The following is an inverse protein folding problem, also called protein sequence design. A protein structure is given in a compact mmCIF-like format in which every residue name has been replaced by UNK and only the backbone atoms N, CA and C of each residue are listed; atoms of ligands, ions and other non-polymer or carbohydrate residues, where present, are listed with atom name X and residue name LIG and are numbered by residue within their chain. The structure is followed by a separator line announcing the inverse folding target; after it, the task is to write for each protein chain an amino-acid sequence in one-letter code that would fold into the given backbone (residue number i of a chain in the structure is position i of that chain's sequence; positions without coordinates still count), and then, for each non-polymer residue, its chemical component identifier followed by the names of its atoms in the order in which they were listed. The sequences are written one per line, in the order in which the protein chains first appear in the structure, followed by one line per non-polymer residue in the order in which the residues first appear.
data_IF_902609482154
#
_entry.id   IF_902609482154
#
_cell.length_a   1.000
_cell.length_b   1.000
_cell.length_c   1.000
_cell.angle_alpha   90.00
_cell.angle_beta   90.00
_cell.angle_gamma   90.00
#
_symmetry.space_group_name_H-M   'P 1'
#
loop_
_entity.id
_entity.type
_entity.pdbx_description
1 polymer ?
#
# COMPACT_ATOMS: atom_id res chain seq x y z
N UNK A 1 -22.78 -3.90 -27.80
CA UNK A 1 -22.20 -3.43 -28.89
C UNK A 1 -21.87 -4.69 -29.48
N UNK A 2 -21.65 -4.95 -31.19
CA UNK A 2 -21.03 -6.13 -31.61
C UNK A 2 -19.79 -5.91 -31.49
N UNK A 3 -19.28 -7.38 -30.79
CA UNK A 3 -17.44 -7.25 -30.90
C UNK A 3 -17.38 -7.44 -31.69
N UNK A 4 -15.45 -7.12 -31.91
CA UNK A 4 -14.83 -7.78 -33.05
C UNK A 4 -15.05 -8.82 -33.84
N UNK A 5 -15.10 -10.21 -32.57
CA UNK A 5 -14.79 -11.69 -33.27
C UNK A 5 -16.71 -11.63 -33.85
N UNK A 6 -17.16 -11.02 -33.00
CA UNK A 6 -19.11 -11.46 -33.35
C UNK A 6 -19.53 -10.52 -34.38
N UNK A 7 -18.71 -9.73 -35.02
CA UNK A 7 -18.70 -8.66 -36.11
C UNK A 7 -18.13 -9.41 -37.53
N UNK A 8 -16.61 -10.02 -37.58
CA UNK A 8 -16.22 -10.82 -38.45
C UNK A 8 -16.73 -12.55 -38.99
N UNK A 9 -17.00 -12.83 -37.60
CA UNK A 9 -17.21 -14.58 -37.43
C UNK A 9 -19.08 -14.87 -37.41
N UNK A 10 -19.65 -14.79 -38.29
CA UNK A 10 -21.08 -15.15 -38.58
C UNK A 10 -21.31 -16.26 -38.55
N UNK A 11 -20.50 -17.53 -38.56
CA UNK A 11 -20.39 -18.84 -38.90
C UNK A 11 -19.21 -19.75 -38.62
N UNK A 12 -19.09 -20.75 -37.94
CA UNK A 12 -17.63 -21.61 -37.78
C UNK A 12 -17.22 -21.79 -39.13
N UNK A 13 -15.86 -22.10 -38.26
CA UNK A 13 -14.98 -22.82 -39.86
C UNK A 13 -15.73 -24.01 -40.13
N UNK A 14 -15.59 -24.34 -41.39
CA UNK A 14 -15.72 -25.53 -41.94
C UNK A 14 -15.00 -26.57 -41.16
N UNK A 15 -15.58 -27.55 -40.48
CA UNK A 15 -15.25 -29.13 -39.76
C UNK A 15 -14.19 -29.82 -41.03
N UNK A 16 -14.80 -29.93 -42.21
CA UNK A 16 -13.81 -30.67 -43.31
C UNK A 16 -12.86 -29.54 -43.44
N UNK A 17 -11.86 -28.80 -43.20
CA UNK A 17 -11.04 -28.05 -43.29
C UNK A 17 -10.33 -28.10 -42.46
N UNK A 18 -10.95 -28.09 -41.12
CA UNK A 18 -10.34 -28.15 -39.72
C UNK A 18 -9.78 -29.79 -39.63
N UNK A 19 -10.16 -30.39 -40.05
CA UNK A 19 -9.88 -32.07 -39.87
C UNK A 19 -9.19 -32.97 -40.86
N UNK A 20 -9.63 -32.47 -42.02
CA UNK A 20 -8.93 -32.87 -42.95
C UNK A 20 -7.59 -32.90 -42.69
N UNK A 21 -6.90 -34.57 -43.29
CA UNK A 21 -5.77 -35.05 -43.36
C UNK A 21 -5.67 -35.79 -44.78
N UNK A 22 -4.57 -36.32 -44.87
CA UNK A 22 -4.21 -37.66 -45.96
C UNK A 22 -3.99 -36.94 -47.15
N UNK A 23 -3.39 -37.96 -48.31
CA UNK A 23 -2.61 -37.23 -49.40
C UNK A 23 -3.99 -37.14 -50.47
N UNK A 24 -4.03 -36.57 -51.48
CA UNK A 24 -4.57 -36.23 -52.76
C UNK A 24 -4.41 -37.34 -53.82
N UNK A 25 -5.69 -37.48 -54.38
CA UNK A 25 -5.79 -38.75 -55.28
C UNK A 25 -5.17 -37.31 -56.64
N UNK A 26 -5.65 -38.16 -58.04
CA UNK A 26 -4.88 -37.61 -59.38
C UNK A 26 -5.89 -36.22 -59.64
N UNK A 27 -6.99 -36.19 -59.00
CA UNK A 27 -7.74 -35.69 -59.21
C UNK A 27 -8.67 -34.30 -58.23
N UNK A 28 -7.53 -34.61 -57.19
CA UNK A 28 -7.71 -33.69 -55.72
C UNK A 28 -6.83 -33.40 -55.16
N UNK A 29 -6.27 -32.36 -55.13
CA UNK A 29 -5.17 -32.36 -54.08
C UNK A 29 -5.54 -32.53 -52.07
N UNK A 30 -4.58 -33.15 -52.07
CA UNK A 30 -5.21 -34.12 -50.14
C UNK A 30 -5.23 -32.39 -49.37
N UNK A 31 -4.88 -33.00 -47.76
CA UNK A 31 -4.62 -32.05 -47.14
C UNK A 31 -3.51 -31.56 -46.37
N UNK A 32 -3.15 -31.73 -45.48
CA UNK A 32 -1.94 -32.37 -44.35
C UNK A 32 -1.44 -33.38 -44.21
N UNK A 33 -0.25 -33.43 -44.24
CA UNK A 33 0.29 -35.30 -44.41
C UNK A 33 0.17 -35.80 -43.19
N UNK A 34 0.71 -34.92 -41.95
CA UNK A 34 0.73 -35.84 -40.73
C UNK A 34 -0.59 -35.55 -39.65
N UNK A 35 -1.13 -34.44 -39.71
CA UNK A 35 -2.23 -34.08 -38.03
C UNK A 35 -2.83 -32.82 -39.08
N UNK A 36 -3.98 -32.94 -38.15
CA UNK A 36 -5.12 -32.36 -38.96
C UNK A 36 -4.63 -30.67 -38.44
N UNK A 37 -5.60 -29.26 -39.07
CA UNK A 37 -5.24 -28.57 -38.49
C UNK A 37 -5.40 -27.87 -37.56
N UNK A 38 -6.49 -28.00 -37.11
CA UNK A 38 -7.29 -28.16 -35.36
C UNK A 38 -6.50 -28.49 -34.50
N UNK A 39 -5.40 -29.51 -34.49
CA UNK A 39 -4.44 -29.90 -33.73
C UNK A 39 -3.15 -29.01 -33.50
N UNK A 40 -3.09 -28.24 -34.06
CA UNK A 40 -2.32 -26.45 -34.39
C UNK A 40 -2.95 -26.20 -33.40
N UNK A 41 -3.90 -26.06 -32.70
CA UNK A 41 -4.89 -24.94 -32.31
C UNK A 41 -3.89 -25.27 -30.64
N UNK A 42 -3.61 -24.39 -29.62
CA UNK A 42 -3.78 -24.31 -28.07
C UNK A 42 -5.33 -24.32 -27.43
N UNK A 43 -5.18 -25.06 -26.39
CA UNK A 43 -6.25 -25.29 -25.83
C UNK A 43 -6.95 -24.34 -25.11
N UNK A 44 -8.33 -24.31 -25.49
CA UNK A 44 -9.22 -23.06 -25.40
C UNK A 44 -8.82 -21.70 -26.83
N UNK A 45 -7.55 -22.11 -27.43
CA UNK A 45 -7.73 -20.98 -28.86
C UNK A 45 -8.75 -21.56 -29.70
N UNK A 46 -9.55 -20.49 -30.45
CA UNK A 46 -11.03 -20.56 -31.42
C UNK A 46 -10.62 -20.28 -32.95
N UNK A 47 -10.31 -21.45 -33.56
CA UNK A 47 -10.51 -21.00 -35.23
C UNK A 47 -10.94 -20.15 -35.61
N UNK A 48 -10.92 -18.53 -36.24
CA UNK A 48 -11.75 -17.93 -36.58
C UNK A 48 -11.98 -17.64 -38.23
N UNK A 49 -11.14 -18.15 -38.84
CA UNK A 49 -10.97 -18.44 -40.41
C UNK A 49 -9.63 -19.28 -40.67
N UNK A 50 -9.89 -20.23 -41.90
CA UNK A 50 -9.12 -20.88 -42.29
C UNK A 50 -9.27 -20.90 -44.01
N UNK A 51 -7.92 -20.86 -44.87
CA UNK A 51 -8.19 -20.70 -46.13
C UNK A 51 -7.30 -21.57 -46.87
N UNK A 52 -7.19 -21.94 -47.89
CA UNK A 52 -6.13 -22.88 -48.59
C UNK A 52 -5.94 -22.05 -49.60
N UNK A 53 -4.10 -22.25 -50.25
CA UNK A 53 -3.65 -21.68 -51.34
C UNK A 53 -3.70 -22.74 -51.89
N UNK A 54 -3.79 -23.91 -52.53
CA UNK A 54 -3.91 -25.53 -53.12
C UNK A 54 -2.07 -25.16 -52.64
N UNK A 55 -1.68 -24.72 -54.09
CA UNK A 55 0.19 -25.16 -54.39
C UNK A 55 0.84 -24.29 -54.34
N UNK A 56 0.39 -23.43 -53.93
CA UNK A 56 1.48 -21.86 -54.07
C UNK A 56 2.18 -21.85 -52.70
N UNK A 57 1.77 -22.01 -51.73
CA UNK A 57 2.71 -22.01 -50.54
C UNK A 57 2.45 -20.84 -50.13
N UNK A 58 3.64 -20.26 -49.04
CA UNK A 58 3.60 -19.23 -48.38
C UNK A 58 4.98 -18.35 -48.06
N UNK A 59 5.15 -17.49 -48.73
CA UNK A 59 6.16 -16.62 -49.09
C UNK A 59 6.43 -16.24 -47.59
N UNK A 60 8.14 -15.35 -47.37
CA UNK A 60 8.94 -15.15 -46.33
C UNK A 60 9.50 -13.73 -46.50
N UNK A 61 9.53 -13.00 -46.26
CA UNK A 61 10.54 -12.04 -46.67
C UNK A 61 11.07 -10.89 -45.54
N UNK A 62 12.13 -10.45 -45.51
CA UNK A 62 12.41 -9.00 -44.99
C UNK A 62 12.02 -7.87 -45.91
N UNK A 63 11.60 -6.49 -44.87
CA UNK A 63 10.94 -5.49 -45.60
C UNK A 63 11.87 -4.91 -46.67
N UNK A 64 13.68 -4.77 -46.32
CA UNK A 64 14.42 -4.25 -46.89
C UNK A 64 15.70 -5.56 -47.40
N UNK A 65 15.05 -6.81 -47.27
CA UNK A 65 15.90 -7.59 -47.58
C UNK A 65 15.54 -7.95 -49.13
N UNK A 66 16.58 -8.50 -50.16
CA UNK A 66 16.17 -9.44 -51.37
C UNK A 66 16.05 -10.98 -51.01
N UNK A 67 16.23 -11.67 -49.64
CA UNK A 67 16.26 -12.53 -49.51
C UNK A 67 14.56 -13.39 -49.12
N UNK A 68 14.03 -13.45 -50.33
CA UNK A 68 12.60 -14.42 -50.37
C UNK A 68 13.00 -15.64 -49.80
N UNK A 69 12.11 -16.41 -48.77
CA UNK A 69 12.33 -17.43 -48.28
C UNK A 69 10.59 -18.25 -49.16
N UNK A 70 10.39 -19.54 -49.99
CA UNK A 70 9.15 -20.21 -50.24
C UNK A 70 9.21 -21.36 -49.32
N UNK A 71 7.85 -21.42 -49.05
CA UNK A 71 7.56 -22.72 -48.75
C UNK A 71 6.83 -23.39 -49.28
N UNK A 72 6.71 -24.79 -49.77
CA UNK A 72 5.66 -25.14 -51.12
C UNK A 72 5.23 -26.16 -50.69
N UNK A 73 3.81 -26.99 -50.74
CA UNK A 73 3.46 -27.99 -50.83
C UNK A 73 3.91 -29.02 -51.25
N UNK A 74 3.74 -30.11 -51.08
CA UNK A 74 3.90 -31.22 -51.55
C UNK A 74 3.00 -31.81 -52.88
N UNK A 75 3.34 -33.00 -53.95
CA UNK A 75 2.74 -32.75 -54.84
C UNK A 75 1.49 -32.94 -54.61
N UNK A 76 0.85 -33.93 -53.65
CA UNK A 76 0.09 -34.22 -52.79
C UNK A 76 -1.15 -33.23 -51.45
N UNK A 77 -0.18 -32.78 -51.65
CA UNK A 77 -0.64 -31.70 -50.18
C UNK A 77 -1.19 -29.98 -50.42
N UNK A 78 -1.52 -29.63 -49.39
CA UNK A 78 -1.64 -27.70 -49.62
C UNK A 78 -1.31 -27.28 -48.78
N UNK A 79 -1.17 -25.67 -48.55
CA UNK A 79 -1.14 -24.81 -47.95
C UNK A 79 -2.05 -24.14 -47.26
N UNK A 80 -2.08 -24.04 -46.18
CA UNK A 80 -3.62 -22.99 -45.47
C UNK A 80 -3.09 -21.75 -44.20
N UNK A 81 -3.69 -20.48 -44.43
CA UNK A 81 -3.68 -19.88 -43.28
C UNK A 81 -4.74 -20.02 -42.74
N UNK A 82 -4.53 -20.17 -41.34
CA UNK A 82 -5.40 -19.65 -40.44
C UNK A 82 -5.58 -18.84 -39.45
N UNK A 83 -6.51 -18.06 -39.14
CA UNK A 83 -6.30 -16.69 -38.49
C UNK A 83 -7.38 -17.01 -36.70
N UNK A 84 -6.67 -17.14 -35.67
CA UNK A 84 -7.54 -17.37 -34.70
C UNK A 84 -7.78 -16.60 -33.72
N UNK A 85 -8.34 -16.16 -32.41
CA UNK A 85 -8.23 -15.11 -31.40
C UNK A 85 -7.31 -15.24 -30.56
N UNK A 86 -6.06 -15.27 -30.98
CA UNK A 86 -4.94 -15.46 -30.52
C UNK A 86 -3.39 -15.03 -31.71
N UNK A 87 -3.62 -15.94 -33.05
CA UNK A 87 -2.36 -15.83 -33.43
C UNK A 87 -2.51 -16.29 -35.09
N UNK A 88 -2.26 -16.16 -36.26
CA UNK A 88 -2.23 -16.41 -37.03
C UNK A 88 -1.36 -17.21 -37.49
N UNK A 89 -1.67 -18.48 -38.10
CA UNK A 89 -0.86 -19.94 -38.42
C UNK A 89 -0.48 -20.20 -39.90
N UNK A 90 0.40 -20.20 -40.24
CA UNK A 90 0.55 -21.20 -41.90
C UNK A 90 0.86 -22.25 -41.16
N UNK A 91 0.83 -23.41 -42.31
CA UNK A 91 0.82 -24.58 -42.45
C UNK A 91 0.81 -24.99 -43.58
N UNK A 92 1.95 -25.33 -44.14
CA UNK A 92 2.25 -26.22 -45.88
C UNK A 92 2.68 -27.97 -45.55
N UNK A 93 1.66 -28.30 -45.69
CA UNK A 93 1.32 -29.88 -45.74
C UNK A 93 2.59 -30.11 -47.03
N UNK A 94 3.21 -31.27 -45.98
CA UNK A 94 5.19 -32.02 -46.74
C UNK A 94 5.79 -31.48 -47.83
N UNK A 95 6.11 -30.12 -47.08
CA UNK A 95 7.53 -29.00 -47.53
C UNK A 95 8.31 -29.55 -47.57
N UNK A 96 9.29 -29.79 -48.71
CA UNK A 96 10.59 -30.43 -49.19
C UNK A 96 10.61 -32.04 -48.72
N UNK A 97 9.08 -32.77 -48.51
CA UNK A 97 9.22 -34.37 -48.52
C UNK A 97 9.39 -34.35 -47.18
N UNK A 98 10.29 -33.60 -46.24
CA UNK A 98 10.16 -33.29 -44.81
C UNK A 98 9.05 -33.50 -43.89
N UNK A 99 7.66 -33.50 -44.31
CA UNK A 99 6.82 -33.58 -43.60
C UNK A 99 6.05 -32.10 -43.30
N UNK A 100 4.97 -31.84 -42.57
CA UNK A 100 4.20 -30.97 -42.32
C UNK A 100 5.47 -29.46 -42.05
N UNK A 101 5.11 -28.05 -42.67
CA UNK A 101 5.91 -27.05 -41.83
C UNK A 101 4.71 -26.23 -41.48
N UNK A 102 5.16 -25.69 -40.25
CA UNK A 102 4.12 -24.51 -39.96
C UNK A 102 4.89 -23.39 -38.91
N UNK A 103 4.34 -22.54 -39.14
CA UNK A 103 4.96 -21.22 -38.21
C UNK A 103 3.47 -20.37 -37.89
N UNK A 104 3.54 -19.90 -36.54
CA UNK A 104 2.88 -19.00 -35.62
C UNK A 104 3.10 -17.72 -35.65
N UNK A 105 2.48 -16.54 -35.91
CA UNK A 105 2.54 -15.24 -35.51
C UNK A 105 1.61 -14.71 -34.71
N UNK A 106 1.84 -14.39 -33.73
CA UNK A 106 0.88 -13.85 -32.66
C UNK A 106 0.82 -12.55 -33.38
N UNK A 107 -0.67 -12.33 -33.00
CA UNK A 107 -1.52 -10.90 -33.39
C UNK A 107 -0.80 -9.85 -32.80
N UNK A 108 -0.47 -9.53 -31.56
CA UNK A 108 0.82 -8.60 -30.75
C UNK A 108 1.99 -8.04 -31.70
N UNK A 109 1.96 -9.51 -32.98
CA UNK A 109 3.47 -9.06 -33.49
C UNK A 109 3.35 -8.48 -34.80
N UNK A 110 1.91 -8.28 -35.09
CA UNK A 110 1.42 -8.25 -36.96
C UNK A 110 1.59 -6.30 -36.80
N UNK A 111 2.21 -5.38 -37.27
CA UNK A 111 1.91 -4.27 -37.56
C UNK A 111 0.97 -4.03 -38.51
N UNK A 112 0.90 -4.50 -39.84
CA UNK A 112 0.48 -4.15 -41.11
C UNK A 112 -0.11 -5.34 -41.73
N UNK A 113 -1.37 -5.02 -41.83
CA UNK A 113 -2.51 -6.54 -42.71
C UNK A 113 -2.50 -5.79 -44.23
N UNK A 114 -1.95 -6.19 -45.07
CA UNK A 114 -2.44 -5.45 -46.59
C UNK A 114 -2.87 -6.70 -47.30
N UNK A 115 -4.44 -6.82 -47.76
CA UNK A 115 -5.15 -7.14 -48.66
C UNK A 115 -5.08 -6.75 -50.07
N UNK A 116 -4.54 -7.20 -51.00
CA UNK A 116 -4.88 -7.07 -52.68
C UNK A 116 -5.45 -7.93 -53.63
N UNK A 117 -6.76 -7.62 -53.91
CA UNK A 117 -7.58 -7.93 -54.99
C UNK A 117 -6.50 -8.29 -56.36
N UNK A 118 -6.82 -9.32 -56.91
CA UNK A 118 -5.70 -9.53 -58.13
C UNK A 118 -6.89 -10.37 -59.15
N UNK A 119 -6.99 -10.02 -60.40
CA UNK A 119 -7.62 -10.42 -61.36
C UNK A 119 -7.48 -11.94 -61.45
N UNK A 120 -6.42 -12.85 -60.88
CA UNK A 120 -5.93 -14.11 -60.63
C UNK A 120 -6.37 -14.52 -59.56
N UNK A 121 -5.86 -13.80 -58.46
CA UNK A 121 -6.11 -14.72 -56.78
C UNK A 121 -5.77 -13.19 -55.83
N UNK A 122 -6.05 -13.43 -54.78
CA UNK A 122 -6.43 -12.26 -53.48
C UNK A 122 -4.67 -12.66 -52.96
N UNK A 123 -4.06 -11.30 -52.29
CA UNK A 123 -3.10 -11.70 -51.81
C UNK A 123 -3.49 -11.32 -50.01
N UNK A 124 -2.69 -11.86 -49.03
CA UNK A 124 -2.76 -11.37 -47.94
C UNK A 124 -1.13 -11.01 -47.55
N UNK A 125 -0.51 -10.32 -47.18
CA UNK A 125 0.52 -9.93 -46.52
C UNK A 125 0.24 -9.48 -44.67
N UNK A 126 1.32 -10.04 -44.12
CA UNK A 126 1.25 -9.37 -43.17
C UNK A 126 3.02 -9.36 -42.47
N UNK A 127 2.98 -7.58 -42.02
CA UNK A 127 4.48 -6.85 -41.56
C UNK A 127 3.92 -7.40 -39.92
N UNK A 128 5.30 -7.86 -40.04
CA UNK A 128 5.81 -8.35 -38.40
C UNK A 128 6.88 -7.04 -37.54
N UNK A 129 6.39 -6.87 -36.25
CA UNK A 129 7.27 -5.94 -35.71
C UNK A 129 9.11 -6.50 -36.06
N UNK A 130 9.01 -7.59 -36.30
CA UNK A 130 10.51 -8.04 -36.84
C UNK A 130 10.71 -7.30 -38.53
N UNK A 131 10.19 -6.94 -38.88
CA UNK A 131 10.19 -6.48 -40.11
C UNK A 131 10.61 -7.56 -41.22
N UNK A 132 9.58 -8.97 -40.58
CA UNK A 132 9.23 -9.97 -41.34
C UNK A 132 7.91 -9.70 -42.63
N UNK A 133 8.13 -9.68 -43.47
CA UNK A 133 6.97 -9.76 -44.27
C UNK A 133 6.27 -10.81 -44.58
N UNK A 134 5.00 -11.34 -44.62
CA UNK A 134 4.53 -13.01 -44.72
C UNK A 134 3.25 -12.71 -45.74
N UNK A 135 3.71 -13.27 -46.90
CA UNK A 135 1.94 -13.32 -48.47
C UNK A 135 2.21 -14.87 -47.87
N UNK A 136 0.70 -14.39 -48.56
CA UNK A 136 -0.10 -15.66 -48.77
C UNK A 136 -1.19 -15.35 -49.77
N UNK A 137 -1.28 -15.71 -51.24
CA UNK A 137 -2.09 -15.69 -52.22
C UNK A 137 -2.89 -16.92 -52.18
N UNK A 138 -4.17 -16.36 -52.91
CA UNK A 138 -5.29 -17.33 -52.59
C UNK A 138 -6.58 -17.50 -53.93
N UNK A 139 -7.39 -18.18 -53.73
CA UNK A 139 -8.15 -17.71 -55.37
C UNK A 139 -9.65 -17.45 -54.28
N UNK A 140 -9.95 -17.74 -53.54
CA UNK A 140 -10.77 -17.10 -52.48
C UNK A 140 -10.99 -15.85 -51.90
N UNK A 141 -11.77 -15.19 -51.51
CA UNK A 141 -11.39 -13.85 -50.96
C UNK A 141 -11.00 -13.95 -49.49
N UNK A 142 -10.32 -12.77 -48.92
CA UNK A 142 -9.26 -12.68 -48.16
C UNK A 142 -9.53 -11.63 -47.59
N UNK A 143 -11.00 -11.02 -48.00
CA UNK A 143 -10.94 -9.22 -47.68
C UNK A 143 -11.98 -9.52 -45.77
N UNK A 144 -12.49 -9.94 -45.53
CA UNK A 144 -12.87 -10.57 -44.46
C UNK A 144 -12.10 -11.22 -43.39
N UNK A 145 -11.24 -11.88 -43.98
CA UNK A 145 -9.96 -12.47 -43.10
C UNK A 145 -9.03 -10.90 -42.44
N UNK A 146 -8.38 -10.75 -43.85
CA UNK A 146 -7.20 -8.86 -43.52
C UNK A 146 -8.28 -8.62 -42.19
N UNK A 147 -9.66 -8.17 -42.86
CA UNK A 147 -10.14 -7.00 -41.90
C UNK A 147 -10.62 -7.70 -40.84
N UNK A 148 -10.75 -8.95 -40.25
CA UNK A 148 -10.39 -9.19 -39.01
C UNK A 148 -9.08 -9.34 -37.85
N UNK A 149 -8.31 -9.94 -39.11
CA UNK A 149 -6.76 -9.77 -38.81
C UNK A 149 -6.41 -8.62 -38.37
N UNK A 150 -6.59 -7.58 -39.14
CA UNK A 150 -5.82 -6.14 -38.99
C UNK A 150 -6.56 -5.61 -37.09
N UNK A 151 -8.29 -5.99 -37.22
CA UNK A 151 -9.04 -5.51 -36.33
C UNK A 151 -8.85 -6.20 -34.69
N UNK A 152 -8.01 -7.50 -34.99
CA UNK A 152 -7.60 -8.51 -33.96
C UNK A 152 -5.98 -8.00 -33.75
N UNK A 153 -5.28 -7.27 -34.42
CA UNK A 153 -3.90 -7.20 -33.76
C UNK A 153 -3.86 -5.99 -33.42
N UNK A 154 -4.83 -4.89 -33.56
CA UNK A 154 -5.05 -3.55 -32.86
C UNK A 154 -5.65 -3.89 -31.35
N UNK A 155 -6.28 -4.99 -31.21
CA UNK A 155 -6.80 -5.42 -30.21
C UNK A 155 -5.63 -5.90 -29.33
N UNK A 156 -5.17 -6.39 -29.56
CA UNK A 156 -3.99 -7.66 -29.29
C UNK A 156 -2.60 -6.75 -28.79
N UNK A 157 -2.39 -5.42 -29.71
CA UNK A 157 -1.57 -4.43 -29.23
C UNK A 157 -2.34 -3.53 -28.03
N UNK A 158 -3.05 -3.03 -28.12
CA UNK A 158 -3.53 -2.33 -26.60
C UNK A 158 -4.01 -3.07 -25.22
N UNK A 159 -4.05 -4.59 -25.44
CA UNK A 159 -3.97 -5.27 -24.17
C UNK A 159 -2.63 -5.26 -24.34
N UNK A 160 -1.28 -5.60 -24.35
CA UNK A 160 -0.05 -5.40 -24.71
C UNK A 160 0.32 -4.48 -24.08
N UNK A 161 0.02 -3.35 -24.47
CA UNK A 161 0.48 -1.88 -24.08
C UNK A 161 0.00 -1.71 -22.87
N UNK A 162 -1.09 -2.05 -22.70
CA UNK A 162 -1.81 -1.50 -20.99
C UNK A 162 -1.08 -2.65 -20.25
N UNK A 163 -0.47 -3.95 -20.47
CA UNK A 163 0.13 -5.04 -19.40
C UNK A 163 1.55 -4.27 -19.53
N UNK A 164 2.19 -4.03 -20.23
CA UNK A 164 3.53 -3.58 -20.09
C UNK A 164 3.56 -2.02 -19.25
N UNK A 165 2.47 -1.06 -19.41
CA UNK A 165 2.49 0.24 -18.55
C UNK A 165 1.97 -0.46 -17.36
N UNK A 166 1.18 -0.91 -16.72
CA UNK A 166 0.89 -1.87 -15.75
C UNK A 166 1.87 -2.44 -14.90
N UNK A 167 3.12 -3.16 -15.93
CA UNK A 167 4.76 -3.69 -15.83
C UNK A 167 5.50 -2.78 -15.11
N UNK A 168 5.56 -1.62 -15.52
CA UNK A 168 6.37 -0.03 -15.43
C UNK A 168 5.77 0.58 -13.97
N UNK A 169 4.68 0.71 -14.11
CA UNK A 169 3.98 1.28 -12.69
C UNK A 169 4.08 0.35 -11.30
N UNK A 170 4.23 -0.91 -11.28
CA UNK A 170 5.00 -2.05 -10.33
C UNK A 170 6.19 -1.79 -10.11
N UNK A 171 6.97 -1.66 -11.18
CA UNK A 171 8.47 -1.18 -10.54
C UNK A 171 8.68 -0.27 -10.39
N UNK A 172 7.87 1.11 -10.88
CA UNK A 172 8.31 2.51 -9.97
C UNK A 172 7.60 2.33 -9.05
N UNK A 173 6.61 1.33 -8.27
CA UNK A 173 5.94 1.43 -7.08
C UNK A 173 6.67 0.59 -5.93
N UNK A 174 7.94 -0.66 -6.35
CA UNK A 174 8.55 -0.81 -6.09
C UNK A 174 9.67 -0.04 -5.72
N UNK A 175 10.04 0.92 -6.32
CA UNK A 175 11.60 2.22 -6.04
C UNK A 175 10.64 3.00 -4.63
N UNK A 176 9.32 3.13 -5.18
CA UNK A 176 8.94 4.38 -3.79
C UNK A 176 9.06 3.28 -2.76
N UNK A 177 8.61 2.41 -2.70
CA UNK A 177 8.27 1.32 -1.42
C UNK A 177 9.92 1.22 -0.94
N UNK A 178 10.77 1.00 -1.38
CA UNK A 178 11.93 1.34 -0.78
C UNK A 178 12.25 2.44 -0.19
N UNK A 179 11.91 3.44 -1.10
CA UNK A 179 12.35 4.86 -0.31
C UNK A 179 11.28 5.32 0.96
N UNK A 180 10.66 3.98 1.62
CA UNK A 180 9.64 4.56 2.60
C UNK A 180 8.30 5.40 1.70
N UNK A 181 8.30 5.84 0.86
CA UNK A 181 7.53 6.70 0.23
C UNK A 181 6.15 5.70 -0.09
N UNK A 182 5.28 5.02 1.29
CA UNK A 182 4.27 4.27 0.92
C UNK A 182 2.91 4.63 0.22
N UNK A 183 2.70 6.25 0.47
CA UNK A 183 1.58 6.52 -0.19
C UNK A 183 1.63 6.39 -1.80
N UNK A 184 2.76 7.20 -1.76
CA UNK A 184 2.89 7.16 -3.37
C UNK A 184 2.74 6.24 -3.91
N UNK A 185 4.08 4.93 -3.61
CA UNK A 185 3.77 3.67 -4.03
C UNK A 185 2.29 3.39 -3.71
N UNK A 186 1.30 3.54 -3.32
CA UNK A 186 -0.34 2.73 -3.16
C UNK A 186 -0.62 3.37 -4.36
N UNK A 187 -0.56 4.88 -4.42
CA UNK A 187 -1.13 5.81 -5.57
C UNK A 187 -0.65 5.11 -7.16
N UNK A 188 0.68 4.84 -7.00
CA UNK A 188 1.12 3.99 -8.47
C UNK A 188 0.73 2.60 -8.69
N UNK A 189 0.20 2.04 -7.81
CA UNK A 189 -0.50 0.54 -7.57
C UNK A 189 -1.88 0.83 -8.45
N UNK A 190 -2.67 2.04 -7.73
CA UNK A 190 -4.12 2.31 -8.23
C UNK A 190 -3.68 2.73 -9.58
N UNK A 191 -2.97 3.01 -9.97
CA UNK A 191 -2.81 3.29 -11.67
C UNK A 191 -2.75 2.05 -12.15
N UNK A 192 -1.72 1.46 -12.07
CA UNK A 192 -1.68 -0.30 -12.29
C UNK A 192 -2.73 -0.90 -12.06
N UNK A 193 -3.61 -0.61 -11.28
CA UNK A 193 -4.93 -1.95 -10.96
C UNK A 193 -5.88 -0.85 -13.29
N UNK A 194 -5.83 0.20 -12.64
CA UNK A 194 -6.48 1.01 -13.63
C UNK A 194 -6.29 0.25 -15.35
N UNK A 195 -4.59 0.35 -15.44
CA UNK A 195 -4.19 -0.61 -16.68
C UNK A 195 -4.49 -1.44 -16.58
N UNK A 196 -5.29 -2.80 -15.68
CA UNK A 196 -4.68 -4.24 -16.15
C UNK A 196 -6.47 -3.67 -16.46
N UNK A 197 -7.39 -3.10 -15.28
CA UNK A 197 -8.75 -3.22 -15.87
C UNK A 197 -9.28 -2.81 -17.33
N UNK A 198 -8.59 -1.95 -17.71
CA UNK A 198 -8.60 -1.05 -19.21
C UNK A 198 -7.97 -2.45 -20.26
N UNK A 199 -7.47 -3.07 -19.97
CA UNK A 199 -6.82 -4.25 -20.77
C UNK A 199 -7.97 -5.11 -20.68
N UNK A 200 -8.30 -5.27 -19.38
CA UNK A 200 -9.84 -6.31 -19.64
C UNK A 200 -11.30 -6.11 -20.02
N UNK A 201 -10.87 -4.16 -20.42
CA UNK A 201 -12.33 -3.51 -21.39
C UNK A 201 -11.88 -3.88 -22.67
N UNK A 202 -10.58 -3.74 -23.35
CA UNK A 202 -10.35 -4.40 -24.45
C UNK A 202 -10.61 -5.50 -25.05
N UNK A 203 -9.82 -6.46 -24.18
CA UNK A 203 -10.18 -8.19 -24.32
C UNK A 203 -12.05 -8.31 -24.51
N UNK A 204 -12.85 -7.44 -23.61
CA UNK A 204 -14.85 -8.26 -23.60
C UNK A 204 -14.83 -7.15 -25.03
N UNK A 205 -14.70 -5.87 -25.46
CA UNK A 205 -14.36 -5.46 -25.95
C UNK A 205 -14.17 -5.90 -27.49
N UNK A 206 -13.07 -7.01 -28.22
CA UNK A 206 -12.42 -7.81 -29.05
C UNK A 206 -13.70 -9.16 -28.92
N UNK A 207 -13.99 -9.70 -27.62
CA UNK A 207 -14.60 -10.87 -27.38
C UNK A 207 -15.60 -11.17 -26.29
N UNK A 208 -16.85 -10.71 -26.37
CA UNK A 208 -17.54 -10.76 -25.31
C UNK A 208 -17.34 -11.79 -23.95
N UNK A 209 -17.07 -12.93 -24.48
CA UNK A 209 -16.60 -14.67 -23.18
C UNK A 209 -15.45 -14.10 -23.04
N UNK A 210 -14.50 -13.27 -23.57
CA UNK A 210 -13.10 -13.09 -23.46
C UNK A 210 -12.23 -14.17 -24.64
N UNK A 211 -10.80 -14.53 -24.39
CA UNK A 211 -10.08 -15.15 -25.13
C UNK A 211 -9.07 -15.36 -24.00
N UNK A 212 -8.82 -17.04 -23.64
CA UNK A 212 -8.16 -17.39 -23.26
C UNK A 212 -6.84 -16.93 -22.95
N UNK A 213 -5.98 -16.93 -24.16
CA UNK A 213 -4.84 -16.23 -24.23
C UNK A 213 -4.89 -14.83 -23.45
N UNK A 214 -5.55 -13.92 -23.37
CA UNK A 214 -5.45 -12.45 -23.11
C UNK A 214 -5.93 -12.49 -21.57
N UNK A 215 -6.99 -13.55 -21.29
CA UNK A 215 -7.06 -13.53 -20.46
C UNK A 215 -6.05 -14.19 -18.98
N UNK A 216 -5.54 -15.29 -19.28
CA UNK A 216 -4.27 -15.49 -18.78
C UNK A 216 -2.97 -14.29 -18.91
N UNK A 217 -2.60 -13.75 -19.49
CA UNK A 217 -1.83 -12.11 -19.74
C UNK A 217 -2.31 -11.24 -18.61
N UNK A 218 -3.44 -11.08 -18.96
CA UNK A 218 -4.14 -10.15 -17.64
C UNK A 218 -4.13 -10.28 -16.26
N UNK A 219 -4.50 -12.07 -15.92
CA UNK A 219 -4.78 -12.45 -15.11
C UNK A 219 -3.29 -12.49 -14.04
N UNK A 220 -1.93 -12.80 -14.96
CA UNK A 220 -0.97 -12.33 -14.48
C UNK A 220 -0.12 -11.36 -13.91
N UNK A 221 -0.71 -10.53 -14.82
CA UNK A 221 -0.22 -8.98 -14.42
C UNK A 221 -0.92 -8.30 -13.29
N UNK A 222 -2.23 -9.00 -13.16
CA UNK A 222 -3.54 -8.68 -11.64
C UNK A 222 -2.90 -9.21 -10.56
N UNK A 223 -2.14 -10.12 -10.95
CA UNK A 223 -1.27 -11.30 -9.84
C UNK A 223 -0.20 -10.33 -9.41
N UNK A 224 0.74 -9.62 -10.21
CA UNK A 224 1.87 -8.86 -10.17
C UNK A 224 1.61 -7.83 -8.80
N UNK A 225 0.36 -6.85 -9.41
CA UNK A 225 0.00 -5.78 -8.94
C UNK A 225 -0.54 -5.53 -7.55
N UNK A 226 -1.59 -7.18 -7.20
CA UNK A 226 -2.45 -7.71 -5.75
C UNK A 226 -0.88 -7.56 -4.74
N UNK A 227 -0.09 -8.52 -5.45
CA UNK A 227 1.28 -8.79 -4.52
C UNK A 227 1.75 -7.90 -4.32
N UNK A 228 2.22 -7.03 -5.12
CA UNK A 228 3.33 -5.80 -4.77
C UNK A 228 2.37 -4.64 -4.10
N UNK A 229 0.41 -4.23 -4.58
CA UNK A 229 0.29 -3.80 -3.02
C UNK A 229 0.00 -4.30 -1.62
N UNK A 230 0.06 -5.92 -1.76
CA UNK A 230 0.05 -6.50 -0.15
C UNK A 230 1.56 -6.02 0.66
N UNK A 231 2.35 -6.23 -0.39
CA UNK A 231 3.80 -5.95 0.48
C UNK A 231 4.01 -4.19 0.66
N UNK A 232 3.01 -3.78 0.07
CA UNK A 232 3.32 -2.27 0.16
C UNK A 232 2.82 -1.75 1.26
N UNK A 233 1.50 -2.46 1.46
CA UNK A 233 0.67 -2.34 2.59
C UNK A 233 1.18 -2.90 4.20
N UNK A 234 1.72 -4.25 3.89
CA UNK A 234 2.77 -4.56 5.06
C UNK A 234 3.75 -3.61 5.49
N UNK A 235 4.62 -3.16 4.31
CA UNK A 235 5.60 -2.70 4.89
C UNK A 235 4.93 -1.14 5.57
N UNK A 236 4.20 -0.44 5.14
CA UNK A 236 3.74 1.04 5.69
C UNK A 236 2.77 0.71 6.92
N UNK A 237 2.20 -0.59 7.37
CA UNK A 237 1.88 -0.64 8.57
C UNK A 237 3.11 -0.92 9.26
N UNK A 238 4.31 -2.08 9.43
CA UNK A 238 5.06 -2.10 10.19
C UNK A 238 5.72 -0.38 10.32
N UNK A 239 5.97 0.23 8.79
CA UNK A 239 6.62 1.80 9.43
C UNK A 239 5.57 2.76 10.46
N UNK A 240 4.32 2.23 10.25
CA UNK A 240 3.80 3.22 11.24
C UNK A 240 3.98 2.52 12.47
N UNK A 241 3.57 1.43 13.07
CA UNK A 241 3.84 0.82 14.28
C UNK A 241 5.20 1.29 14.75
N UNK A 242 5.99 1.73 14.20
CA UNK A 242 7.30 1.62 14.99
C UNK A 242 7.01 3.15 14.94
N UNK A 243 6.47 4.24 14.26
CA UNK A 243 6.37 5.58 14.52
C UNK A 243 5.33 5.55 15.47
N UNK A 244 4.53 4.87 15.76
CA UNK A 244 3.56 4.79 17.00
C UNK A 244 4.29 4.75 18.33
N UNK A 245 5.33 3.68 17.95
CA UNK A 245 6.10 3.16 19.05
C UNK A 245 6.41 4.29 20.01
N UNK A 246 7.62 5.00 19.16
CA UNK A 246 7.98 6.23 18.95
C UNK A 246 7.73 7.46 19.76
N UNK A 247 6.44 7.81 19.28
CA UNK A 247 5.52 9.02 19.67
C UNK A 247 4.79 8.73 21.15
N UNK A 248 4.53 7.34 21.04
CA UNK A 248 3.87 6.95 22.63
C UNK A 248 5.39 7.22 23.67
N UNK A 249 6.68 7.06 23.64
CA UNK A 249 7.69 6.98 24.67
C UNK A 249 7.56 8.67 25.02
N UNK A 250 7.13 8.91 23.67
CA UNK A 250 7.60 10.71 23.94
C UNK A 250 6.09 11.30 24.06
N UNK A 251 5.35 10.47 25.03
CA UNK A 251 3.51 10.90 25.40
C UNK A 251 2.83 11.46 24.08
N UNK A 252 3.54 11.80 23.20
CA UNK A 252 2.43 12.14 21.64
C UNK A 252 1.45 11.40 21.47
N UNK A 253 0.55 11.14 22.47
CA UNK A 253 -0.92 9.57 22.50
C UNK A 253 -1.65 9.92 21.18
N UNK A 254 -2.55 10.94 21.19
CA UNK A 254 -3.34 11.14 20.15
C UNK A 254 -2.35 11.20 18.85
N UNK A 255 -1.01 11.30 18.32
CA UNK A 255 -0.81 11.30 17.53
C UNK A 255 -0.17 9.60 17.13
N UNK A 256 0.27 9.17 18.30
CA UNK A 256 0.30 7.72 18.02
C UNK A 256 -0.82 6.50 17.83
N UNK A 257 -1.99 7.06 18.42
CA UNK A 257 -2.92 6.43 18.38
C UNK A 257 -3.26 6.37 17.19
N UNK A 258 -3.20 8.08 16.44
CA UNK A 258 -3.66 7.81 14.72
C UNK A 258 -2.81 6.96 13.85
N UNK A 259 -1.17 6.40 14.55
CA UNK A 259 -0.16 5.52 13.65
C UNK A 259 -0.77 4.33 13.76
N UNK A 260 -0.97 3.88 14.88
CA UNK A 260 -1.71 2.47 15.32
C UNK A 260 -2.93 2.72 14.67
N UNK A 261 -4.16 3.26 14.33
CA UNK A 261 -5.17 3.10 13.88
C UNK A 261 -4.81 2.70 12.56
N UNK A 262 -3.99 3.76 11.43
CA UNK A 262 -3.55 3.50 10.19
C UNK A 262 -3.01 2.38 9.95
N UNK A 263 -1.71 1.55 10.84
CA UNK A 263 -1.26 0.12 11.14
C UNK A 263 -2.66 -0.75 10.76
N UNK A 264 -3.52 -0.73 11.54
CA UNK A 264 -4.47 -1.74 11.62
C UNK A 264 -5.11 -1.47 10.17
N UNK A 265 -5.86 -0.53 9.66
CA UNK A 265 -6.53 0.08 8.60
C UNK A 265 -5.86 -0.92 6.93
N UNK A 266 -4.21 -0.61 7.39
CA UNK A 266 -3.01 -1.38 6.32
C UNK A 266 -3.49 -2.83 6.49
N UNK A 267 -3.56 -3.45 7.19
CA UNK A 267 -3.64 -4.86 7.76
C UNK A 267 -4.77 -5.67 7.38
N UNK A 268 -6.03 -4.84 7.75
CA UNK A 268 -7.66 -4.98 7.05
C UNK A 268 -7.41 -4.72 5.48
N UNK A 269 -6.71 -3.91 4.62
CA UNK A 269 -6.86 -3.87 2.88
C UNK A 269 -5.88 -5.14 2.84
N UNK A 270 -4.86 -5.44 3.55
CA UNK A 270 -4.14 -6.77 3.01
C UNK A 270 -5.06 -7.70 3.13
N UNK A 271 -6.00 -8.20 4.21
CA UNK A 271 -7.15 -9.20 3.95
C UNK A 271 -8.16 -9.37 3.23
N UNK A 272 -8.60 -8.01 2.57
CA UNK A 272 -9.10 -7.62 2.00
C UNK A 272 -9.02 -8.39 0.14
N UNK A 273 -7.47 -7.42 0.42
CA UNK A 273 -6.88 -7.45 -1.36
C UNK A 273 -6.08 -9.38 -1.69
N UNK A 274 -6.02 -9.77 -0.70
CA UNK A 274 -4.94 -11.29 -0.97
C UNK A 274 -5.74 -12.28 -0.65
N UNK A 275 -7.24 -12.32 -1.02
CA UNK A 275 -8.76 -13.30 -1.14
C UNK A 275 -7.71 -14.82 -0.69
N UNK A 276 -7.03 -14.31 0.70
CA UNK A 276 -6.34 -15.36 1.79
C UNK A 276 -7.65 -16.02 2.30
N UNK A 277 -7.99 -17.64 2.49
CA UNK A 277 -8.63 -18.64 3.21
C UNK A 277 -8.20 -18.38 4.32
N UNK A 278 -9.00 -18.86 5.45
CA UNK A 278 -8.81 -18.55 6.99
C UNK A 278 -7.38 -19.10 7.61
N UNK A 279 -6.73 -20.02 6.63
CA UNK A 279 -5.32 -20.41 7.58
C UNK A 279 -4.71 -19.48 7.24
N UNK A 280 -4.42 -19.37 5.54
CA UNK A 280 -3.46 -18.17 5.16
C UNK A 280 -3.71 -17.31 5.91
N UNK A 281 -4.66 -16.54 6.04
CA UNK A 281 -5.27 -15.04 6.39
C UNK A 281 -4.55 -15.18 8.32
N UNK A 282 -4.13 -15.79 8.92
CA UNK A 282 -3.68 -16.13 10.36
C UNK A 282 -2.79 -15.43 10.46
N UNK A 283 -1.61 -15.15 9.93
CA UNK A 283 -0.54 -14.78 10.41
C UNK A 283 -0.96 -13.31 10.00
N UNK A 284 -1.58 -12.53 9.40
CA UNK A 284 -1.89 -10.78 9.14
C UNK A 284 -3.06 -10.78 10.18
N UNK A 285 -4.03 -11.90 10.93
CA UNK A 285 -5.09 -11.49 12.33
C UNK A 285 -4.43 -11.38 13.12
N UNK A 286 -3.38 -12.17 13.41
CA UNK A 286 -2.50 -11.96 14.44
C UNK A 286 -1.59 -10.92 15.22
N UNK A 287 -1.36 -9.90 13.51
CA UNK A 287 -1.06 -8.89 13.52
C UNK A 287 -1.97 -8.04 13.80
N UNK A 288 -3.25 -7.71 13.61
CA UNK A 288 -4.46 -6.82 13.78
C UNK A 288 -4.91 -7.45 15.02
N UNK A 289 -4.61 -8.62 15.79
CA UNK A 289 -5.40 -8.51 16.96
C UNK A 289 -3.93 -7.93 17.98
N UNK A 290 -2.45 -7.86 17.27
CA UNK A 290 -1.54 -7.28 18.46
C UNK A 290 -1.49 -5.32 18.45
N UNK A 291 -2.06 -5.00 16.97
CA UNK A 291 -2.03 -3.91 16.61
C UNK A 291 -3.28 -3.33 17.83
N UNK A 292 -4.24 -4.09 17.99
CA UNK A 292 -5.57 -3.85 18.72
C UNK A 292 -4.92 -3.70 20.12
N UNK A 293 -4.98 -4.90 20.58
CA UNK A 293 -3.66 -4.32 21.99
C UNK A 293 -3.29 -3.41 22.09
N UNK A 294 -1.85 -3.17 21.25
CA UNK A 294 -1.43 -1.96 21.32
C UNK A 294 -2.14 -0.81 21.69
N UNK A 295 -3.28 -0.80 20.89
CA UNK A 295 -4.76 0.82 20.89
C UNK A 295 -4.88 0.64 22.30
N UNK A 296 -5.78 -0.44 22.65
CA UNK A 296 -6.30 -0.96 24.28
C UNK A 296 -5.48 -0.39 24.99
N UNK A 297 -4.07 -0.59 24.76
CA UNK A 297 -3.15 -0.40 25.78
C UNK A 297 -2.46 1.59 25.94
N UNK A 298 -2.60 1.71 24.84
CA UNK A 298 -2.27 3.41 24.28
C UNK A 298 -3.33 4.02 24.86
N UNK A 299 -4.80 3.36 24.79
CA UNK A 299 -6.07 4.35 25.82
C UNK A 299 -6.02 4.48 27.36
N UNK A 300 -5.30 3.55 27.22
CA UNK A 300 -5.51 4.17 29.27
C UNK A 300 -4.14 4.07 29.44
N UNK A 301 -2.54 4.37 28.73
CA UNK A 301 -1.40 4.85 28.98
C UNK A 301 -1.47 6.17 29.72
N UNK A 302 -2.23 7.44 29.38
CA UNK A 302 -2.16 8.56 30.24
C UNK A 302 -2.44 8.62 31.38
N UNK A 303 -3.48 8.16 31.68
CA UNK A 303 -4.37 7.77 33.32
C UNK A 303 -3.14 6.92 33.82
N UNK A 304 -2.81 5.91 33.31
CA UNK A 304 -1.95 4.84 34.19
C UNK A 304 -0.79 5.55 34.53
N UNK A 305 -0.07 6.30 33.58
CA UNK A 305 1.28 7.30 34.05
C UNK A 305 1.06 8.40 35.30
N UNK A 306 -0.15 8.93 35.11
CA UNK A 306 -0.64 9.87 35.71
C UNK A 306 -0.64 9.32 37.03
N UNK A 307 -1.09 7.69 37.38
CA UNK A 307 -1.61 7.27 38.56
C UNK A 307 -0.33 6.53 39.27
N UNK A 308 0.62 5.89 38.63
CA UNK A 308 2.16 6.00 38.36
C UNK A 308 2.68 7.08 39.62
N UNK A 309 2.76 8.03 38.95
CA UNK A 309 3.79 9.27 39.34
C UNK A 309 2.79 9.53 40.33
N UNK A 310 1.45 9.46 40.63
CA UNK A 310 0.69 9.86 41.86
C UNK A 310 1.23 8.75 43.53
N UNK A 311 1.32 7.47 42.83
CA UNK A 311 2.01 6.31 44.05
C UNK A 311 3.38 6.44 44.23
N UNK A 312 4.39 6.84 43.59
CA UNK A 312 5.73 7.22 44.23
C UNK A 312 5.41 8.34 44.72
N UNK A 313 4.24 9.46 45.02
CA UNK A 313 4.52 10.39 45.31
C UNK A 313 4.00 9.62 46.95
N UNK A 314 2.96 8.92 47.08
CA UNK A 314 2.43 8.11 48.43
C UNK A 314 4.02 7.41 49.10
N UNK A 315 4.49 6.90 48.10
CA UNK A 315 5.81 6.08 48.87
C UNK A 315 6.97 6.74 48.99
N UNK A 316 6.79 7.80 48.92
CA UNK A 316 8.21 8.94 49.33
C UNK A 316 8.46 9.15 50.57
N UNK A 317 9.59 8.89 50.94
CA UNK A 317 9.70 8.92 52.56
C UNK A 317 10.24 10.42 53.09
N UNK A 318 10.38 11.06 51.74
CA UNK A 318 11.07 12.90 52.63
C UNK A 318 9.66 13.35 51.39
N UNK A 319 9.22 14.64 51.81
CA UNK A 319 8.50 16.08 51.80
C UNK A 319 8.21 15.76 50.14
N UNK A 320 10.01 16.52 50.23
CA UNK A 320 10.58 17.73 48.99
C UNK A 320 10.29 15.97 47.59
N UNK A 321 11.33 14.50 47.87
CA UNK A 321 10.77 14.11 46.86
C UNK A 321 9.15 13.54 46.65
N UNK A 322 7.95 13.53 47.86
CA UNK A 322 6.92 13.31 47.39
C UNK A 322 6.19 15.06 46.48
N UNK A 323 6.86 16.03 46.79
CA UNK A 323 6.07 17.15 45.94
C UNK A 323 6.57 17.21 44.43
N UNK A 324 7.64 16.52 44.22
CA UNK A 324 8.62 16.51 43.25
C UNK A 324 7.44 15.33 42.22
N UNK A 325 6.90 14.33 43.15
CA UNK A 325 5.99 12.83 42.65
C UNK A 325 5.03 13.49 41.78
N UNK A 326 4.27 14.55 43.26
CA UNK A 326 2.93 15.05 42.97
C UNK A 326 2.77 15.89 42.31
N UNK A 327 3.98 17.32 41.59
CA UNK A 327 3.77 17.89 40.66
C UNK A 327 3.99 16.92 38.95
N UNK A 328 4.28 16.18 38.77
CA UNK A 328 4.62 15.27 37.60
C UNK A 328 3.10 14.38 37.72
N UNK A 329 2.33 14.40 38.98
CA UNK A 329 1.42 13.56 38.85
C UNK A 329 0.00 14.35 38.04
N UNK A 330 0.59 15.60 38.82
CA UNK A 330 -0.52 17.23 38.50
C UNK A 330 -0.19 17.05 36.79
N UNK A 331 0.63 17.35 36.27
CA UNK A 331 1.14 17.17 34.95
C UNK A 331 0.66 16.29 34.00
N UNK A 332 0.44 15.32 34.47
CA UNK A 332 0.06 13.84 33.61
C UNK A 332 -1.40 14.05 33.86
N UNK A 333 -1.94 14.19 34.89
CA UNK A 333 -3.55 14.05 35.11
C UNK A 333 -4.03 15.43 33.98
N UNK A 334 -3.29 16.66 34.19
CA UNK A 334 -3.77 17.85 33.18
C UNK A 334 -3.57 17.21 31.52
N UNK A 335 -2.60 16.88 31.61
CA UNK A 335 -2.55 16.00 30.02
C UNK A 335 -3.47 15.52 29.35
N UNK A 336 -3.97 14.32 30.55
CA UNK A 336 -5.00 13.02 30.12
C UNK A 336 -6.47 13.90 30.06
N UNK A 337 -6.32 14.78 31.49
CA UNK A 337 -8.12 15.53 30.92
C UNK A 337 -7.83 16.78 29.15
N UNK A 338 -6.81 16.85 29.05
CA UNK A 338 -6.86 17.92 27.52
C UNK A 338 -6.73 17.04 26.41
N UNK A 339 -6.41 15.58 26.59
CA UNK A 339 -6.59 14.90 25.45
C UNK A 339 -8.51 14.59 25.06
N UNK A 340 -8.12 14.05 24.22
CA UNK A 340 -9.71 14.46 23.26
C UNK A 340 -10.46 16.01 23.31
N UNK A 341 -10.31 16.69 24.33
CA UNK A 341 -11.04 17.79 24.87
C UNK A 341 -11.80 18.06 23.65
N UNK A 342 -13.34 18.29 23.68
CA UNK A 342 -14.09 18.55 22.51
C UNK A 342 -14.60 17.75 21.80
N UNK A 343 -14.25 16.25 21.81
CA UNK A 343 -14.19 15.15 21.07
C UNK A 343 -15.71 14.64 21.68
N UNK A 344 -16.69 14.46 20.07
CA UNK A 344 -17.85 13.68 21.27
C UNK A 344 -17.29 12.12 21.09
N UNK A 345 -16.39 10.88 20.18
CA UNK A 345 -15.87 10.14 20.52
C UNK A 345 -14.87 10.35 21.32
N UNK A 346 -13.75 10.18 22.36
CA UNK A 346 -13.46 9.79 23.15
C UNK A 346 -12.81 8.87 23.16
N UNK A 347 -11.29 8.87 22.70
CA UNK A 347 -10.39 7.60 23.05
C UNK A 347 -10.02 7.18 24.11
N UNK A 348 -9.49 8.28 24.62
CA UNK A 348 -8.74 7.87 26.02
C UNK A 348 -9.14 7.41 27.21
N UNK A 349 -8.76 6.66 28.01
CA UNK A 349 -9.50 6.10 28.92
C UNK A 349 -9.46 7.59 30.38
N UNK A 350 -10.62 7.77 31.20
CA UNK A 350 -10.32 8.38 32.16
C UNK A 350 -12.26 8.85 32.55
N UNK A 351 -12.90 9.34 33.07
CA UNK A 351 -14.24 10.52 33.27
C UNK A 351 -13.78 11.85 33.09
N UNK A 352 -14.08 12.39 32.70
CA UNK A 352 -13.80 13.42 32.63
C UNK A 352 -14.14 14.56 33.97
N UNK A 353 -15.33 13.87 34.42
CA UNK A 353 -15.77 14.58 36.13
C UNK A 353 -14.60 13.84 37.21
N UNK A 354 -14.38 12.65 37.13
CA UNK A 354 -13.49 11.83 37.71
C UNK A 354 -12.14 12.52 37.76
N UNK A 355 -11.73 12.88 36.56
CA UNK A 355 -10.27 13.39 36.44
C UNK A 355 -10.17 14.71 36.81
N UNK A 356 -10.81 15.57 36.30
CA UNK A 356 -11.39 16.87 37.62
C UNK A 356 -10.98 16.66 38.87
N UNK A 357 -11.66 16.08 39.45
CA UNK A 357 -12.03 15.81 41.15
C UNK A 357 -10.44 14.98 41.19
N UNK A 358 -9.99 14.61 41.17
CA UNK A 358 -8.40 14.11 41.02
C UNK A 358 -7.12 15.26 41.02
N UNK A 359 -7.35 15.98 39.91
CA UNK A 359 -6.74 17.17 39.57
C UNK A 359 -6.40 17.80 40.66
N UNK A 360 -7.97 18.43 41.25
CA UNK A 360 -7.93 18.84 42.47
C UNK A 360 -7.57 18.37 43.52
N UNK A 361 -7.87 17.16 43.91
CA UNK A 361 -7.24 16.39 45.16
C UNK A 361 -5.64 16.69 44.85
N UNK A 362 -4.79 16.26 44.04
CA UNK A 362 -3.43 15.93 43.67
C UNK A 362 -3.11 17.45 43.75
N UNK A 363 -3.78 18.28 43.61
CA UNK A 363 -3.06 20.20 43.37
C UNK A 363 -3.18 20.22 44.84
N UNK A 364 -4.34 19.93 45.55
CA UNK A 364 -4.36 19.96 47.47
C UNK A 364 -3.33 19.71 48.06
N UNK A 365 -3.16 18.30 47.87
CA UNK A 365 -2.55 17.60 48.39
C UNK A 365 -0.52 17.93 47.92
N UNK A 366 -0.56 18.25 46.56
CA UNK A 366 0.70 19.10 46.50
C UNK A 366 0.88 20.30 47.44
N UNK A 367 0.31 21.50 47.50
CA UNK A 367 0.12 22.39 48.26
C UNK A 367 0.47 22.39 49.66
N UNK A 368 -0.73 21.26 50.06
CA UNK A 368 -0.42 21.14 51.19
C UNK A 368 1.31 20.20 52.21
N UNK A 369 2.18 19.51 50.79
CA UNK A 369 2.95 19.29 50.89
C UNK A 369 4.42 20.67 50.66
N UNK A 370 3.87 20.98 49.63
CA UNK A 370 4.95 22.28 50.01
C UNK A 370 5.21 22.77 50.97
N UNK A 371 3.98 23.27 51.75
CA UNK A 371 3.85 24.24 53.05
C UNK A 371 4.51 23.23 54.07
N UNK A 372 4.30 21.97 54.14
CA UNK A 372 5.24 21.28 55.36
C UNK A 372 6.72 21.23 54.92
N UNK A 373 7.60 20.88 53.97
CA UNK A 373 8.58 21.64 54.03
C UNK A 373 8.81 22.85 53.78
N UNK A 374 8.62 23.71 53.51
CA UNK A 374 8.50 24.88 54.09
C UNK A 374 8.33 25.58 55.42
N UNK A 375 7.52 24.64 55.97
CA UNK A 375 7.41 24.80 57.59
C UNK A 375 9.17 23.76 58.53
N UNK A 376 9.38 22.83 57.62
CA UNK A 376 10.98 21.65 58.16
C UNK A 376 11.65 22.64 57.84
N UNK A 377 12.09 23.82 56.66
CA UNK A 377 13.09 24.52 56.36
C UNK A 377 13.21 25.77 57.31
N UNK A 378 11.78 26.48 57.56
CA UNK A 378 11.69 27.61 58.63
C UNK A 378 12.60 26.93 59.77
N UNK A 379 11.84 25.40 60.60
CA UNK A 379 12.36 25.14 61.90
C UNK A 379 13.90 25.08 61.86
N UNK A 380 14.21 24.37 61.02
CA UNK A 380 15.57 23.84 60.43
C UNK A 380 16.31 25.59 60.72
N UNK A 381 15.90 26.59 60.25
CA UNK A 381 16.06 28.34 60.22
C UNK A 381 16.07 28.86 61.82
N UNK A 382 15.64 28.31 62.05
CA UNK A 382 14.90 28.50 63.59
C UNK A 382 16.03 28.00 64.55
N UNK A 383 16.49 26.70 64.15
CA UNK A 383 17.66 26.05 64.95
C UNK A 383 19.15 26.19 65.13
N UNK A 384 19.09 26.72 63.50
CA UNK A 384 20.41 27.80 63.54
C UNK A 384 20.75 28.94 63.60
N UNK A 385 19.43 29.24 63.80
CA UNK A 385 19.30 31.02 64.36
C UNK A 385 19.51 30.67 65.93
N UNK A 386 19.19 29.52 66.70
CA UNK A 386 19.79 30.10 67.94
C UNK A 386 21.16 29.17 68.32
N UNK A 387 21.41 28.47 67.52
CA UNK A 387 22.68 27.65 67.29
C UNK A 387 23.62 28.80 66.92
N UNK A 388 23.65 30.37 66.56
CA UNK A 388 24.36 31.59 66.32
C UNK A 388 24.44 31.22 65.02
N UNK A 389 24.26 30.18 63.60
CA UNK A 389 24.93 29.86 62.36
C UNK A 389 23.93 30.82 61.45
N UNK A 390 23.72 31.99 61.39
CA UNK A 390 23.27 33.00 60.63
C UNK A 390 23.36 33.04 59.09
N UNK A 391 24.41 32.14 58.79
CA UNK A 391 24.47 31.94 57.16
C UNK A 391 23.76 30.64 56.60
N UNK A 392 23.73 29.86 58.05
CA UNK A 392 22.65 28.36 57.01
C UNK A 392 21.30 28.86 57.51
N UNK A 393 20.90 29.93 58.99
CA UNK A 393 19.74 29.92 59.14
C UNK A 393 19.19 31.01 58.30
N UNK A 394 19.82 31.70 57.69
CA UNK A 394 19.24 32.94 56.18
C UNK A 394 19.43 31.71 54.96
N UNK A 395 20.07 30.99 54.57
CA UNK A 395 19.35 29.93 53.59
C UNK A 395 18.74 28.85 53.61
N UNK A 396 18.20 28.75 55.08
CA UNK A 396 17.02 28.02 55.32
C UNK A 396 15.61 28.54 55.02
N UNK A 397 16.07 29.67 55.22
CA UNK A 397 14.47 30.94 55.18
C UNK A 397 14.46 31.16 53.97
N UNK A 398 15.21 31.25 53.09
CA UNK A 398 15.31 31.57 51.77
C UNK A 398 14.70 30.59 51.20
N UNK A 399 15.44 29.37 51.16
CA UNK A 399 14.83 27.77 50.57
C UNK A 399 13.05 27.91 51.07
N UNK A 400 12.96 28.26 52.10
CA UNK A 400 11.63 28.31 52.73
C UNK A 400 10.44 28.88 51.82
N UNK A 401 11.55 30.63 51.80
CA UNK A 401 10.52 31.53 51.02
C UNK A 401 10.11 31.02 49.08
N UNK A 402 11.16 30.53 48.92
CA UNK A 402 11.52 30.32 47.11
C UNK A 402 9.89 29.11 47.25
N UNK A 403 9.78 28.07 47.27
CA UNK A 403 8.83 26.77 48.12
C UNK A 403 7.76 27.37 48.15
N UNK A 404 7.36 28.67 48.78
CA UNK A 404 6.56 28.98 49.58
C UNK A 404 5.57 29.99 47.96
N UNK A 405 6.50 30.62 47.38
CA UNK A 405 6.57 31.73 46.06
C UNK A 405 5.94 30.58 45.31
N UNK A 406 6.76 29.65 44.86
CA UNK A 406 6.51 28.64 43.99
C UNK A 406 4.95 28.33 43.95
N UNK A 407 4.84 27.82 45.38
CA UNK A 407 3.12 27.10 46.01
C UNK A 407 2.08 27.88 45.68
N UNK A 408 2.69 29.41 46.14
CA UNK A 408 1.13 30.26 46.01
C UNK A 408 0.74 30.62 44.01
N UNK A 409 2.00 30.21 43.46
CA UNK A 409 1.76 30.41 41.83
C UNK A 409 0.83 28.93 41.71
N UNK A 410 0.92 28.19 41.74
CA UNK A 410 0.09 26.99 41.54
C UNK A 410 -1.06 27.13 42.64
N UNK A 411 -1.18 27.45 43.63
CA UNK A 411 -2.39 27.28 44.31
C UNK A 411 -3.36 28.46 43.81
N UNK A 412 -3.29 29.65 43.41
CA UNK A 412 -3.88 30.70 42.54
C UNK A 412 -4.44 30.17 41.56
N UNK A 413 -4.35 29.44 41.03
CA UNK A 413 -4.91 28.08 39.66
C UNK A 413 -5.68 27.80 40.08
N UNK A 414 -5.48 26.49 41.19
CA UNK A 414 -5.94 25.24 41.15
C UNK A 414 -6.68 24.83 42.44
N UNK A 415 -6.00 25.96 43.59
CA UNK A 415 -5.82 26.02 45.07
C UNK A 415 -6.19 26.80 45.85
N UNK A 416 -7.59 27.79 45.13
CA UNK A 416 -7.39 29.58 45.70
C UNK A 416 -8.02 29.80 47.39
N UNK A 417 -8.31 28.77 47.77
CA UNK A 417 -8.71 28.72 49.58
C UNK A 417 -7.44 28.96 50.08
N UNK A 418 -6.40 28.10 49.47
CA UNK A 418 -5.28 28.01 50.27
C UNK A 418 -4.34 29.08 50.24
N UNK A 419 -4.43 30.14 48.80
CA UNK A 419 -4.13 31.76 48.45
C UNK A 419 -3.68 32.41 49.88
N UNK A 420 -4.49 32.82 50.61
CA UNK A 420 -4.05 33.72 51.72
C UNK A 420 -3.49 33.11 53.07
N UNK A 421 -3.82 31.93 53.22
CA UNK A 421 -2.81 31.18 54.06
C UNK A 421 -1.06 30.64 53.55
N UNK A 422 -1.06 30.48 52.52
CA UNK A 422 0.38 30.53 52.10
C UNK A 422 1.37 31.92 52.30
N UNK A 423 0.34 33.11 51.26
CA UNK A 423 0.90 34.54 51.52
C UNK A 423 1.21 34.83 53.12
N UNK A 424 0.54 34.35 53.79
CA UNK A 424 0.51 34.82 55.59
C UNK A 424 2.16 34.13 56.15
N UNK A 425 2.22 32.87 55.46
CA UNK A 425 3.31 32.04 56.02
C UNK A 425 4.50 32.51 55.06
N UNK A 426 4.17 32.79 54.17
CA UNK A 426 5.46 33.12 53.58
C UNK A 426 5.94 34.95 53.89
N UNK A 427 4.69 36.00 54.53
CA UNK A 427 5.13 37.23 55.07
C UNK A 427 5.84 36.97 56.46
N UNK A 428 5.25 35.74 56.97
CA UNK A 428 6.30 35.09 58.36
C UNK A 428 7.78 35.05 58.05
N UNK A 429 7.94 34.30 57.29
CA UNK A 429 9.44 33.92 56.59
C UNK A 429 10.24 35.24 56.16
N UNK A 430 9.41 36.29 55.65
CA UNK A 430 10.37 37.43 55.39
C UNK A 430 10.58 38.47 56.33
N UNK A 431 9.85 38.63 57.39
CA UNK A 431 9.96 39.25 58.65
C UNK A 431 10.88 38.55 59.52
N UNK A 432 11.18 37.02 59.66
CA UNK A 432 12.22 36.51 59.95
C UNK A 432 13.89 36.84 59.12
N UNK A 433 13.35 37.03 57.43
CA UNK A 433 14.84 37.28 57.42
C UNK A 433 15.12 38.38 57.62
N UNK A 434 14.42 39.21 57.44
CA UNK A 434 14.24 40.71 57.93
C UNK A 434 15.19 41.26 59.18
N UNK A 435 15.01 40.66 59.91
CA UNK A 435 14.93 40.23 61.01
C UNK A 435 16.55 40.01 61.38
N UNK A 436 17.36 39.09 60.87
CA UNK A 436 18.16 38.12 60.62
C UNK A 436 19.65 39.62 59.62
N UNK A 437 19.02 40.44 59.25
CA UNK A 437 19.32 41.31 58.22
C UNK A 437 19.60 42.58 59.25
N UNK A 438 18.92 43.14 60.56
CA UNK A 438 18.89 44.03 61.13
C UNK A 438 19.85 43.62 62.11
N UNK A 439 20.26 42.97 62.52
CA UNK A 439 20.83 42.14 63.31
C UNK A 439 22.11 42.00 63.09
N UNK A 440 22.48 42.27 61.64
CA UNK A 440 24.33 42.72 60.92
C UNK A 440 24.51 43.77 61.33
N UNK A 441 23.24 44.79 61.28
CA UNK A 441 23.73 46.39 61.32
C UNK A 441 24.01 46.85 62.84
N UNK A 442 23.72 46.06 64.17
CA UNK A 442 23.85 46.19 65.49
C UNK A 442 25.44 45.84 65.55
N UNK A 443 25.95 45.12 65.30
CA UNK A 443 27.47 44.56 65.74
C UNK A 443 28.45 45.06 65.00
N UNK A 444 27.96 45.83 63.86
CA UNK A 444 29.39 46.51 62.93
C UNK A 444 29.61 47.58 63.58
N UNK A 445 28.95 48.25 64.63
CA UNK A 445 29.40 49.81 65.31
C UNK A 445 30.18 49.67 66.79
N UNK A 446 31.15 49.67 66.32
CA UNK A 446 31.76 50.50 67.23
C UNK A 446 32.66 52.01 66.98
#
# INVERSE_FOLDING_TARGET
MPTVISTYNTGDVDEAVLEGTGSGGILSSGYLRERPLSSYLDEGERAIFARSNAKRGVTRRHVDGDSERRFTPGEDYRAFVMVTDARLLFVVGDNDGDGDWSVAIDLADVEIVEHNEGLLANELALTTRSDAVWQFGCREDLSDLAAYADAASIAWLRVESHLEDARELVVDAGGQREAREYDAALGTLAAATEETAAARREERGFAADGVAAMATRIERAEARVREAKIETLRGRAVHRIDRAEELWRDDAYEAAYGQFLGAHEDYVAVLETADLDFEGSASVRKKIARVERNLAALERAPVERAEQAHDRARDAGQPMDRATHLERALERYRRALELDWGSEDRRFAGDTADLRETVDAVATDLVETRRRVATRRVAAGDDHRAAHRRDEARTAYREARDVLDETVATARELVPDAVDTLVEHRDAVDRRLDSLEGDRQVVTDP
#
